data_IF_177881659245
#
_entry.id   IF_177881659245
#
_cell.length_a   1.000
_cell.length_b   1.000
_cell.length_c   1.000
_cell.angle_alpha   90.00
_cell.angle_beta   90.00
_cell.angle_gamma   90.00
#
_symmetry.space_group_name_H-M   'P 1'
#
loop_
_entity.id
_entity.type
_entity.pdbx_description
1 polymer ?
#
# COMPACT_ATOMS: atom_id res chain seq x y z
N UNK A 1 -88.04 -32.20 -73.12
CA UNK A 1 -86.09 -32.19 -73.19
C UNK A 1 -86.04 -31.24 -72.10
N UNK A 2 -85.52 -29.76 -72.77
CA UNK A 2 -85.28 -28.76 -72.39
C UNK A 2 -85.22 -28.38 -70.79
N UNK A 3 -86.50 -29.01 -70.15
CA UNK A 3 -86.84 -28.20 -69.08
C UNK A 3 -85.77 -29.26 -68.08
N UNK A 4 -85.82 -30.34 -68.19
CA UNK A 4 -84.90 -31.55 -67.61
C UNK A 4 -83.14 -31.24 -67.48
N UNK A 5 -83.11 -30.95 -69.13
CA UNK A 5 -81.37 -30.26 -69.06
C UNK A 5 -80.96 -29.31 -68.37
N UNK A 6 -82.36 -28.41 -68.40
CA UNK A 6 -81.75 -26.88 -67.62
C UNK A 6 -81.62 -27.04 -66.31
N UNK A 7 -82.49 -28.48 -65.68
CA UNK A 7 -82.55 -28.56 -64.29
C UNK A 7 -81.51 -29.58 -63.85
N UNK A 8 -80.63 -30.19 -64.40
CA UNK A 8 -79.62 -31.23 -64.39
C UNK A 8 -78.38 -30.09 -64.92
N UNK A 9 -78.32 -29.15 -65.49
CA UNK A 9 -77.14 -28.03 -65.40
C UNK A 9 -77.22 -27.21 -64.43
N UNK A 10 -78.44 -27.32 -64.10
CA UNK A 10 -78.65 -26.26 -62.38
C UNK A 10 -78.06 -27.00 -61.31
N UNK A 11 -78.21 -27.95 -61.50
CA UNK A 11 -78.04 -29.08 -59.96
C UNK A 11 -76.28 -29.48 -60.58
N UNK A 12 -75.84 -29.55 -61.39
CA UNK A 12 -74.21 -29.49 -61.93
C UNK A 12 -73.56 -28.74 -60.83
N UNK A 13 -74.54 -27.24 -61.46
CA UNK A 13 -73.96 -25.89 -60.56
C UNK A 13 -73.42 -25.58 -59.88
N UNK A 14 -74.92 -25.94 -58.81
CA UNK A 14 -75.08 -26.34 -57.73
C UNK A 14 -73.92 -27.23 -56.97
N UNK A 15 -73.72 -28.30 -57.22
CA UNK A 15 -72.76 -29.26 -56.99
C UNK A 15 -71.19 -28.59 -56.75
N UNK A 16 -71.08 -28.14 -58.12
CA UNK A 16 -69.75 -27.42 -58.20
C UNK A 16 -69.48 -25.97 -56.93
N UNK A 17 -70.21 -25.54 -56.98
CA UNK A 17 -70.53 -24.49 -56.25
C UNK A 17 -70.06 -24.76 -54.82
N UNK A 18 -70.51 -26.04 -54.23
CA UNK A 18 -70.59 -26.57 -53.19
C UNK A 18 -69.42 -27.31 -53.14
N UNK A 19 -68.69 -28.10 -54.05
CA UNK A 19 -67.16 -28.39 -54.08
C UNK A 19 -65.98 -27.31 -53.75
N UNK A 20 -65.89 -26.16 -54.71
CA UNK A 20 -65.42 -24.92 -54.36
C UNK A 20 -65.06 -24.33 -52.72
N UNK A 21 -66.49 -24.53 -52.16
CA UNK A 21 -66.72 -23.85 -50.99
C UNK A 21 -66.02 -24.86 -50.21
N UNK A 22 -66.13 -26.01 -49.89
CA UNK A 22 -65.69 -27.29 -49.44
C UNK A 22 -64.52 -26.76 -49.83
N UNK A 23 -63.74 -27.08 -50.84
CA UNK A 23 -62.23 -26.31 -50.65
C UNK A 23 -61.74 -25.29 -50.06
N UNK A 24 -62.64 -24.46 -50.65
CA UNK A 24 -61.96 -23.00 -49.72
C UNK A 24 -61.62 -23.35 -48.01
N UNK A 25 -63.09 -23.97 -47.52
CA UNK A 25 -63.27 -24.45 -46.37
C UNK A 25 -61.64 -25.04 -45.96
N UNK A 26 -61.47 -26.23 -46.46
CA UNK A 26 -60.02 -27.32 -46.88
C UNK A 26 -58.78 -26.64 -46.27
N UNK A 27 -59.14 -25.54 -47.35
CA UNK A 27 -57.75 -24.87 -47.51
C UNK A 27 -57.15 -23.56 -46.41
N UNK A 28 -58.21 -23.44 -46.20
CA UNK A 28 -58.47 -22.19 -45.00
C UNK A 28 -58.22 -22.96 -43.64
N UNK A 29 -58.80 -24.36 -43.13
CA UNK A 29 -58.61 -25.32 -41.99
C UNK A 29 -56.83 -25.52 -41.94
N UNK A 30 -56.67 -25.92 -43.13
CA UNK A 30 -55.16 -27.02 -43.06
C UNK A 30 -54.17 -25.53 -43.09
N UNK A 31 -53.93 -24.21 -43.38
CA UNK A 31 -53.85 -23.29 -43.19
C UNK A 31 -53.45 -22.74 -41.74
N UNK A 32 -54.81 -22.58 -41.11
CA UNK A 32 -54.80 -22.50 -39.56
C UNK A 32 -54.13 -23.81 -38.28
N UNK A 33 -54.25 -24.82 -39.06
CA UNK A 33 -53.22 -26.03 -38.99
C UNK A 33 -51.61 -26.00 -38.28
N UNK A 34 -51.77 -25.28 -39.81
CA UNK A 34 -49.95 -24.98 -40.41
C UNK A 34 -49.69 -23.78 -39.19
N UNK A 35 -50.40 -23.15 -39.12
CA UNK A 35 -49.92 -21.56 -38.11
C UNK A 35 -50.02 -22.21 -36.66
N UNK A 36 -50.66 -22.78 -36.28
CA UNK A 36 -50.79 -23.23 -34.88
C UNK A 36 -49.71 -24.24 -34.42
N UNK A 37 -49.20 -25.54 -35.54
CA UNK A 37 -48.44 -26.32 -35.53
C UNK A 37 -47.12 -24.88 -35.51
N UNK A 38 -46.98 -24.14 -36.30
CA UNK A 38 -45.77 -23.30 -35.88
C UNK A 38 -45.81 -22.43 -34.72
N UNK A 39 -46.95 -21.70 -34.18
CA UNK A 39 -46.85 -21.58 -32.87
C UNK A 39 -46.66 -22.68 -31.43
N UNK A 40 -47.48 -23.60 -31.57
CA UNK A 40 -46.98 -24.71 -30.81
C UNK A 40 -45.43 -25.02 -31.06
N UNK A 41 -44.09 -24.90 -32.16
CA UNK A 41 -43.33 -25.05 -32.11
C UNK A 41 -42.53 -24.00 -31.13
N UNK A 42 -42.62 -22.81 -31.69
CA UNK A 42 -41.99 -21.50 -31.14
C UNK A 42 -42.60 -21.51 -29.75
N UNK A 43 -43.44 -22.23 -29.35
CA UNK A 43 -43.59 -22.00 -27.56
C UNK A 43 -42.74 -23.11 -26.84
N UNK A 44 -42.65 -24.27 -27.72
CA UNK A 44 -41.63 -25.23 -27.04
C UNK A 44 -40.59 -25.20 -26.92
N UNK A 45 -39.89 -24.42 -28.33
CA UNK A 45 -38.80 -23.62 -27.90
C UNK A 45 -38.44 -22.81 -26.98
N UNK A 46 -39.19 -21.72 -26.39
CA UNK A 46 -39.49 -21.20 -25.45
C UNK A 46 -39.57 -21.77 -24.44
N UNK A 47 -40.31 -22.73 -24.34
CA UNK A 47 -40.31 -23.48 -22.90
C UNK A 47 -39.23 -24.31 -22.61
N UNK A 48 -38.29 -24.65 -23.75
CA UNK A 48 -37.33 -25.57 -23.18
C UNK A 48 -35.78 -24.27 -23.04
N UNK A 49 -35.67 -23.23 -23.43
CA UNK A 49 -34.86 -22.20 -23.21
C UNK A 49 -35.44 -21.62 -21.65
N UNK A 50 -36.20 -21.38 -21.43
CA UNK A 50 -36.83 -21.22 -19.54
C UNK A 50 -36.56 -22.45 -19.25
N UNK A 51 -36.70 -23.61 -19.54
CA UNK A 51 -36.42 -24.63 -18.31
C UNK A 51 -34.66 -24.79 -18.44
N UNK A 52 -34.07 -24.58 -19.24
CA UNK A 52 -32.31 -24.01 -19.45
C UNK A 52 -32.19 -23.29 -18.61
N UNK A 53 -32.65 -21.82 -18.39
CA UNK A 53 -32.61 -20.76 -17.49
C UNK A 53 -32.43 -21.29 -16.79
N UNK A 54 -33.81 -22.21 -15.98
CA UNK A 54 -34.18 -22.27 -14.67
C UNK A 54 -33.38 -23.15 -14.29
N UNK A 55 -32.46 -24.32 -14.85
CA UNK A 55 -31.32 -25.26 -14.48
C UNK A 55 -30.26 -24.47 -14.55
N UNK A 56 -30.06 -23.47 -15.10
CA UNK A 56 -28.37 -22.66 -15.21
C UNK A 56 -29.14 -21.48 -14.04
N UNK A 57 -29.83 -21.23 -13.50
CA UNK A 57 -30.11 -20.01 -11.88
C UNK A 57 -29.63 -20.89 -11.06
N UNK A 58 -30.45 -22.01 -11.18
CA UNK A 58 -30.14 -22.98 -9.70
C UNK A 58 -28.77 -23.73 -9.73
N UNK A 59 -27.92 -23.92 -10.75
CA UNK A 59 -26.41 -23.93 -10.36
C UNK A 59 -25.58 -23.14 -10.11
N UNK A 60 -25.79 -21.96 -10.59
CA UNK A 60 -25.55 -20.65 -10.00
C UNK A 60 -25.79 -20.17 -8.33
N UNK A 61 -26.92 -20.51 -8.09
CA UNK A 61 -27.41 -20.56 -6.64
C UNK A 61 -26.90 -21.34 -5.63
N UNK A 62 -26.44 -22.41 -6.50
CA UNK A 62 -25.72 -23.34 -5.77
C UNK A 62 -24.31 -23.39 -5.61
N UNK A 63 -23.70 -23.10 -6.49
CA UNK A 63 -22.24 -22.40 -6.27
C UNK A 63 -22.48 -21.14 -5.38
N UNK A 64 -23.22 -20.16 -5.39
CA UNK A 64 -22.89 -18.77 -4.52
C UNK A 64 -23.29 -19.30 -3.24
N UNK A 65 -23.94 -20.40 -2.76
CA UNK A 65 -24.04 -20.91 -1.41
C UNK A 65 -23.03 -21.64 -1.11
N UNK A 66 -22.40 -22.51 -2.07
CA UNK A 66 -21.38 -22.86 -1.52
C UNK A 66 -20.54 -21.89 -1.25
N UNK A 67 -19.75 -20.79 -2.29
CA UNK A 67 -18.97 -19.79 -2.01
C UNK A 67 -19.13 -18.97 -0.46
N UNK A 68 -20.77 -18.52 -0.39
CA UNK A 68 -21.07 -17.91 1.06
C UNK A 68 -20.54 -18.74 1.97
N UNK A 69 -20.82 -20.13 1.96
CA UNK A 69 -20.60 -21.01 3.34
C UNK A 69 -19.01 -21.15 3.46
N UNK A 70 -18.33 -21.30 2.64
CA UNK A 70 -16.63 -21.31 2.39
C UNK A 70 -16.09 -19.80 3.35
N UNK A 71 -16.57 -18.66 2.72
CA UNK A 71 -16.30 -17.27 2.85
C UNK A 71 -16.85 -16.94 4.34
N UNK A 72 -17.79 -17.36 5.18
CA UNK A 72 -18.76 -17.77 6.55
C UNK A 72 -17.58 -18.11 7.48
N UNK A 73 -17.04 -19.65 6.76
CA UNK A 73 -16.26 -20.33 8.04
C UNK A 73 -15.14 -19.77 8.24
N UNK A 74 -14.45 -18.73 7.17
CA UNK A 74 -13.00 -18.27 7.22
C UNK A 74 -12.97 -17.11 8.15
N UNK A 75 -14.33 -16.16 8.06
CA UNK A 75 -14.34 -14.86 8.18
C UNK A 75 -14.53 -15.78 9.96
N UNK A 76 -15.56 -16.85 10.01
CA UNK A 76 -15.51 -17.27 12.16
C UNK A 76 -14.24 -17.64 12.38
N UNK A 77 -13.09 -18.39 11.72
CA UNK A 77 -12.14 -18.65 12.08
C UNK A 77 -11.21 -17.33 11.89
N UNK A 78 -11.13 -16.54 11.21
CA UNK A 78 -10.44 -14.77 11.53
C UNK A 78 -10.77 -14.54 12.73
N UNK A 79 -12.18 -14.49 13.02
CA UNK A 79 -12.73 -13.87 14.44
C UNK A 79 -12.39 -14.30 15.86
N UNK A 80 -12.38 -16.16 15.47
CA UNK A 80 -11.64 -16.44 16.51
C UNK A 80 -9.94 -16.48 16.90
N UNK A 81 -9.57 -16.48 15.74
CA UNK A 81 -8.46 -15.78 15.30
C UNK A 81 -7.59 -14.58 16.53
N UNK A 82 -8.22 -13.63 15.96
CA UNK A 82 -8.45 -12.39 16.34
C UNK A 82 -8.71 -12.49 18.12
N UNK A 83 -9.57 -12.89 18.60
CA UNK A 83 -10.10 -12.80 20.15
C UNK A 83 -8.97 -13.83 20.80
N UNK A 84 -7.93 -14.58 20.33
CA UNK A 84 -6.93 -15.30 20.85
C UNK A 84 -5.88 -14.52 21.06
N UNK A 85 -5.68 -13.70 20.03
CA UNK A 85 -4.32 -12.70 19.73
C UNK A 85 -4.55 -11.24 20.60
N UNK A 86 -6.35 -10.81 20.44
CA UNK A 86 -6.26 -9.62 21.82
C UNK A 86 -6.07 -10.84 23.25
N UNK A 87 -6.82 -11.49 23.72
CA UNK A 87 -6.37 -12.19 24.88
C UNK A 87 -4.93 -12.28 24.94
N UNK A 88 -4.16 -12.77 24.20
CA UNK A 88 -2.71 -12.83 24.49
C UNK A 88 -2.11 -11.61 24.70
N UNK A 89 -2.27 -10.72 23.99
CA UNK A 89 -2.03 -9.10 23.96
C UNK A 89 -2.38 -8.57 25.36
N UNK A 90 -3.90 -8.83 25.76
CA UNK A 90 -4.32 -8.32 27.42
C UNK A 90 -2.84 -9.24 28.33
N UNK A 91 -2.79 -10.05 28.49
CA UNK A 91 -2.33 -10.92 29.35
C UNK A 91 -0.86 -10.61 29.52
N UNK A 92 0.02 -10.04 28.07
CA UNK A 92 1.04 -9.59 27.82
C UNK A 92 0.98 -8.25 28.71
N UNK A 93 -0.20 -7.35 28.34
CA UNK A 93 0.01 -5.94 28.97
C UNK A 93 -0.06 -6.19 30.36
N UNK A 94 -0.89 -7.00 31.15
CA UNK A 94 -0.99 -7.13 32.44
C UNK A 94 0.45 -7.78 33.04
N UNK A 95 0.94 -8.29 32.33
CA UNK A 95 2.07 -8.96 32.89
C UNK A 95 3.61 -7.91 33.30
N UNK A 96 3.28 -6.53 31.87
CA UNK A 96 4.13 -5.83 31.80
C UNK A 96 4.06 -4.35 33.05
N UNK A 97 2.36 -4.38 32.97
CA UNK A 97 2.19 -3.49 34.37
C UNK A 97 2.40 -4.33 35.65
N UNK A 98 2.40 -5.39 35.62
CA UNK A 98 3.17 -6.11 37.07
C UNK A 98 4.56 -5.84 37.31
N UNK A 99 5.21 -6.07 36.26
CA UNK A 99 6.54 -5.76 36.04
C UNK A 99 6.89 -4.39 36.09
N UNK A 100 6.39 -3.38 36.13
CA UNK A 100 6.69 -1.98 35.95
C UNK A 100 6.31 -1.24 37.57
N UNK A 101 5.13 -2.25 38.17
CA UNK A 101 5.03 -1.96 39.57
C UNK A 101 5.75 -2.50 40.32
N UNK A 102 6.47 -3.47 40.41
CA UNK A 102 7.47 -4.52 40.79
C UNK A 102 9.03 -3.31 41.11
N UNK A 103 9.22 -3.18 39.68
CA UNK A 103 10.46 -1.96 39.46
C UNK A 103 10.32 -0.67 40.31
N UNK A 104 8.85 -0.27 40.41
CA UNK A 104 8.42 1.34 40.64
C UNK A 104 9.22 0.56 42.59
N UNK A 105 8.73 0.00 42.92
CA UNK A 105 8.65 -0.69 44.31
C UNK A 105 9.71 -0.82 45.03
N UNK A 106 10.46 -1.76 44.13
CA UNK A 106 12.11 -1.76 43.94
C UNK A 106 13.02 -0.59 44.21
N UNK A 107 12.56 0.64 42.78
CA UNK A 107 13.62 1.57 42.66
C UNK A 107 13.40 2.85 43.90
N UNK A 108 12.14 2.78 44.73
CA UNK A 108 12.12 3.23 45.89
C UNK A 108 11.87 2.65 46.77
N UNK A 109 12.47 1.43 47.49
CA UNK A 109 13.05 0.92 48.43
C UNK A 109 14.69 1.33 48.31
N UNK A 110 15.35 1.32 46.69
CA UNK A 110 16.60 1.39 46.98
C UNK A 110 16.80 2.88 47.07
N UNK A 111 15.78 4.38 46.71
CA UNK A 111 16.05 5.12 47.02
C UNK A 111 16.28 5.72 48.62
N UNK A 112 15.39 4.79 49.42
CA UNK A 112 15.42 4.80 50.70
C UNK A 112 16.61 4.43 51.39
N UNK A 113 17.38 3.73 50.87
CA UNK A 113 18.44 2.87 51.42
C UNK A 113 19.50 3.89 51.27
N UNK A 114 19.49 4.39 49.86
CA UNK A 114 20.52 5.54 49.43
C UNK A 114 20.44 7.04 50.18
N UNK A 115 19.04 7.15 50.81
CA UNK A 115 18.79 8.47 51.69
C UNK A 115 19.40 8.01 53.28
N UNK A 116 18.84 6.44 53.91
CA UNK A 116 19.80 5.98 55.25
C UNK A 116 21.30 6.59 55.22
N UNK A 117 21.66 5.91 54.06
CA UNK A 117 23.58 5.59 54.04
C UNK A 117 23.64 7.03 53.94
N UNK A 118 23.20 8.05 53.28
CA UNK A 118 23.68 9.52 53.31
C UNK A 118 23.71 9.82 54.83
N UNK A 119 22.83 9.85 55.22
CA UNK A 119 22.10 9.90 56.50
C UNK A 119 23.46 9.80 57.62
N UNK A 120 23.64 8.17 57.32
CA UNK A 120 24.63 7.44 58.23
C UNK A 120 26.16 8.36 57.99
N UNK A 121 26.57 8.34 56.71
CA UNK A 121 27.57 9.11 56.24
C UNK A 121 27.68 10.26 56.48
N UNK A 122 26.67 11.48 57.18
CA UNK A 122 26.72 12.81 57.22
C UNK A 122 27.01 12.41 58.78
N UNK A 123 26.60 11.91 59.66
CA UNK A 123 26.65 11.44 61.15
C UNK A 123 27.88 10.88 61.78
N UNK A 124 28.46 10.25 60.53
CA UNK A 124 29.97 9.54 60.70
C UNK A 124 31.06 10.69 60.48
N UNK A 125 30.91 11.58 59.29
CA UNK A 125 31.36 13.01 58.86
C UNK A 125 31.37 14.24 60.38
N UNK A 126 30.01 14.41 61.13
CA UNK A 126 29.82 15.06 62.18
C UNK A 126 31.08 14.59 63.39
N UNK A 127 30.97 13.46 63.48
CA UNK A 127 31.66 12.54 64.57
C UNK A 127 32.97 12.59 64.66
N UNK A 128 33.79 12.56 63.51
CA UNK A 128 34.98 12.62 62.97
C UNK A 128 35.45 13.69 63.49
N UNK A 129 34.70 15.27 62.84
CA UNK A 129 35.14 16.11 63.22
C UNK A 129 34.99 16.55 64.73
N UNK A 130 34.17 16.06 65.66
CA UNK A 130 34.29 16.14 66.86
C UNK A 130 35.40 16.00 67.52
N UNK A 131 35.71 14.77 66.94
CA UNK A 131 37.11 14.10 67.92
C UNK A 131 38.09 14.89 67.16
N UNK A 132 38.33 15.14 65.97
CA UNK A 132 39.66 15.92 65.78
C UNK A 132 39.30 17.45 66.46
N UNK A 133 38.06 17.88 66.60
CA UNK A 133 38.02 19.47 67.73
C UNK A 133 38.32 18.87 69.29
N UNK A 134 38.20 17.78 69.67
CA UNK A 134 38.38 17.22 71.24
C UNK A 134 39.70 16.97 71.56
N UNK A 135 40.35 16.60 70.03
CA UNK A 135 41.77 15.82 70.12
C UNK A 135 42.40 17.57 69.96
N UNK A 136 42.58 18.38 69.48
CA UNK A 136 42.73 19.87 69.35
C UNK A 136 42.71 20.42 70.17
N UNK A 137 41.80 20.75 71.79
CA UNK A 137 41.60 20.82 72.88
C UNK A 137 42.69 20.12 74.04
N UNK A 138 42.79 18.87 74.33
CA UNK A 138 43.79 17.97 74.31
C UNK A 138 44.66 18.59 74.56
N UNK A 139 45.43 18.76 73.26
CA UNK A 139 47.08 19.01 72.71
C UNK A 139 46.88 20.46 73.38
N UNK A 140 46.34 21.35 73.15
CA UNK A 140 46.08 22.58 73.70
C UNK A 140 46.23 22.72 75.42
N UNK A 141 45.02 22.29 76.17
CA UNK A 141 45.48 21.73 77.64
C UNK A 141 46.52 21.14 77.89
N UNK A 142 47.51 20.49 77.17
CA UNK A 142 48.64 19.62 78.31
C UNK A 142 50.07 20.32 77.32
N UNK A 143 49.66 21.63 76.52
CA UNK A 143 50.78 23.18 76.40
C UNK A 143 50.73 23.72 77.87
N UNK A 144 49.75 24.04 78.29
CA UNK A 144 49.41 25.22 79.52
C UNK A 144 50.04 24.59 81.16
N UNK A 145 50.29 23.01 80.82
CA UNK A 145 51.02 22.95 82.15
C UNK A 145 52.72 23.06 82.38
N UNK A 146 53.40 24.03 81.17
CA UNK A 146 54.49 23.98 81.12
C UNK A 146 55.08 25.55 81.59
N UNK A 147 54.46 26.38 82.63
CA UNK A 147 54.96 27.87 82.32
C UNK A 147 56.09 28.13 83.15
N UNK A 148 57.43 28.72 82.90
CA UNK A 148 58.28 29.60 83.82
C UNK A 148 59.93 29.18 83.81
N UNK A 149 60.38 29.65 82.74
CA UNK A 149 61.80 30.54 82.99
C UNK A 149 62.58 31.59 82.10
N UNK A 150 62.22 32.74 82.11
CA UNK A 150 63.65 33.65 82.07
C UNK A 150 63.98 33.84 80.91
N UNK A 151 63.73 35.25 80.49
CA UNK A 151 65.04 36.15 79.99
C UNK A 151 64.91 36.21 78.02
N UNK A 152 64.92 37.30 77.38
CA UNK A 152 64.84 37.22 76.15
C UNK A 152 66.86 37.63 76.09
N UNK A 153 67.13 37.37 74.89
CA UNK A 153 67.73 37.72 73.76
C UNK A 153 68.28 36.76 72.80
N UNK A 154 67.32 37.62 70.92
CA UNK A 154 68.38 37.68 70.10
C UNK A 154 68.19 36.13 69.68
N UNK A 155 67.22 35.70 68.78
CA UNK A 155 67.60 34.52 67.65
C UNK A 155 66.96 34.60 66.63
N UNK A 156 67.37 34.63 65.33
CA UNK A 156 66.54 34.38 64.35
C UNK A 156 65.70 33.05 64.39
N UNK A 157 64.69 33.45 63.69
CA UNK A 157 64.23 33.21 62.26
C UNK A 157 64.49 32.00 61.72
N UNK A 158 63.43 30.64 61.92
CA UNK A 158 64.00 29.31 61.67
C UNK A 158 62.44 28.81 62.42
N UNK A 159 61.69 27.64 61.86
CA UNK A 159 61.06 28.14 61.06
C UNK A 159 59.66 27.11 60.95
N UNK A 160 58.11 27.84 60.89
CA UNK A 160 57.01 27.28 60.55
C UNK A 160 57.32 26.79 59.25
N UNK A 161 57.52 25.52 59.29
CA UNK A 161 57.73 24.81 58.56
C UNK A 161 56.85 24.41 57.42
N UNK A 162 57.02 24.38 55.82
CA UNK A 162 56.40 24.62 54.54
C UNK A 162 55.06 23.18 54.84
N UNK A 163 55.45 22.38 55.84
CA UNK A 163 54.04 21.24 55.89
C UNK A 163 52.57 21.47 56.68
N UNK A 164 52.61 22.69 57.09
CA UNK A 164 51.23 22.66 57.54
C UNK A 164 50.26 24.19 56.68
N UNK A 165 50.67 24.40 55.83
CA UNK A 165 50.94 25.40 54.42
C UNK A 165 50.29 24.43 53.42
N UNK A 166 51.32 23.02 53.12
CA UNK A 166 51.23 22.02 52.17
C UNK A 166 49.69 21.48 52.36
N UNK A 167 49.32 20.75 53.98
CA UNK A 167 48.66 20.37 54.18
C UNK A 167 46.56 21.18 53.77
N UNK A 168 46.76 22.46 54.16
CA UNK A 168 45.99 23.12 54.11
C UNK A 168 45.77 23.38 52.04
N UNK A 169 46.58 23.52 51.63
CA UNK A 169 46.54 23.60 50.28
C UNK A 169 46.08 22.26 49.45
N UNK A 170 46.96 20.80 50.14
CA UNK A 170 45.95 19.93 49.24
C UNK A 170 44.63 19.47 49.31
N UNK A 171 44.01 20.16 50.40
CA UNK A 171 42.61 19.95 51.11
C UNK A 171 41.78 21.08 50.01
N UNK A 172 42.39 22.03 49.71
CA UNK A 172 41.73 23.07 49.14
C UNK A 172 41.88 22.59 47.14
N UNK A 173 43.28 22.36 46.76
CA UNK A 173 42.90 21.49 45.71
C UNK A 173 42.11 20.31 45.52
N UNK A 174 42.19 19.20 46.57
CA UNK A 174 41.05 18.09 46.73
C UNK A 174 39.42 18.66 46.57
N UNK A 175 38.92 19.87 47.33
CA UNK A 175 38.18 20.66 47.15
C UNK A 175 37.82 21.70 45.77
N UNK A 176 38.92 21.72 45.22
CA UNK A 176 38.36 22.35 43.41
C UNK A 176 38.24 21.61 42.82
N UNK A 177 39.67 20.33 43.09
CA UNK A 177 39.24 18.90 41.78
C UNK A 177 37.41 18.63 42.68
N UNK A 178 37.36 18.49 43.16
CA UNK A 178 35.88 18.04 43.77
C UNK A 178 34.60 18.92 43.22
N UNK A 179 35.42 20.32 43.16
CA UNK A 179 34.33 21.33 42.52
C UNK A 179 34.49 21.39 40.99
N UNK A 180 35.64 21.12 40.23
CA UNK A 180 35.62 21.02 38.92
C UNK A 180 34.37 19.76 38.74
N UNK A 181 34.62 18.55 39.33
CA UNK A 181 33.66 17.46 38.92
C UNK A 181 33.01 17.40 38.99
N UNK A 182 31.81 18.17 39.93
CA UNK A 182 30.90 18.55 40.22
C UNK A 182 30.10 19.47 38.92
N UNK A 183 30.99 20.85 39.00
CA UNK A 183 30.66 21.23 37.74
C UNK A 183 30.51 20.84 36.36
N UNK A 184 30.87 19.44 36.30
CA UNK A 184 31.23 18.91 35.05
C UNK A 184 29.88 17.60 34.52
N UNK A 185 29.46 17.10 36.16
CA UNK A 185 28.25 16.61 36.32
C UNK A 185 27.21 17.21 36.02
N UNK A 186 26.94 18.93 36.82
CA UNK A 186 25.95 19.67 36.51
C UNK A 186 26.00 19.74 34.86
N UNK A 187 26.81 19.99 34.16
CA UNK A 187 26.51 20.53 32.31
C UNK A 187 25.96 19.39 32.25
N UNK A 188 26.69 18.02 32.23
CA UNK A 188 26.50 16.81 31.55
C UNK A 188 24.80 16.58 31.74
N UNK A 189 24.53 16.43 32.86
CA UNK A 189 22.96 16.81 33.07
C UNK A 189 22.02 17.82 32.54
N UNK A 190 22.56 18.51 32.59
CA UNK A 190 22.41 20.14 32.01
C UNK A 190 21.68 19.16 30.60
N UNK A 191 23.02 19.03 29.35
CA UNK A 191 22.97 18.64 28.19
C UNK A 191 21.74 17.92 28.10
N UNK A 192 21.84 16.73 29.12
CA UNK A 192 20.89 15.32 28.62
C UNK A 192 19.34 16.01 28.97
N UNK A 193 19.19 16.86 29.96
CA UNK A 193 18.20 17.76 30.19
C UNK A 193 17.61 18.33 29.06
N UNK A 194 18.40 18.93 27.93
CA UNK A 194 17.78 19.44 27.02
C UNK A 194 17.56 18.85 26.06
N UNK A 195 18.17 17.29 25.92
CA UNK A 195 17.99 16.06 24.99
C UNK A 195 16.69 15.53 25.11
N UNK A 196 16.54 15.25 26.43
CA UNK A 196 15.17 14.77 26.78
C UNK A 196 13.82 15.93 26.51
N UNK A 197 14.18 17.17 26.64
CA UNK A 197 13.05 18.27 26.45
C UNK A 197 12.94 18.49 24.67
N UNK A 198 13.96 18.35 23.94
CA UNK A 198 13.42 17.99 22.01
C UNK A 198 13.06 16.78 22.19
N UNK A 199 13.14 15.50 22.88
CA UNK A 199 12.54 14.13 22.47
C UNK A 199 11.23 14.39 22.79
N UNK A 200 10.68 15.16 24.12
CA UNK A 200 9.52 15.45 24.38
C UNK A 200 8.72 16.50 23.67
N UNK A 201 9.20 17.50 22.98
CA UNK A 201 8.86 18.05 22.12
C UNK A 201 8.16 17.79 20.98
N UNK A 202 9.39 16.84 20.75
CA UNK A 202 8.91 15.84 18.91
C UNK A 202 7.98 15.11 19.40
N UNK A 203 7.66 14.10 20.41
CA UNK A 203 6.65 13.45 20.75
C UNK A 203 5.56 14.19 21.14
N UNK A 204 5.23 15.59 21.69
CA UNK A 204 4.25 16.34 21.37
C UNK A 204 3.44 16.29 19.95
N UNK A 205 4.65 16.76 19.14
CA UNK A 205 4.37 16.99 17.84
C UNK A 205 3.88 15.83 16.88
N UNK A 206 4.43 15.03 17.40
CA UNK A 206 3.75 13.55 16.71
C UNK A 206 2.23 13.06 17.57
N UNK A 207 2.04 13.31 18.73
CA UNK A 207 0.67 13.02 19.21
C UNK A 207 -0.31 13.95 18.31
N UNK A 208 -0.10 15.23 18.41
CA UNK A 208 -0.52 16.20 18.01
C UNK A 208 -1.02 15.87 16.22
N UNK A 209 0.07 15.68 15.55
CA UNK A 209 -0.44 15.17 14.03
C UNK A 209 -1.58 13.87 14.38
N UNK A 210 -0.92 12.76 14.72
CA UNK A 210 -1.96 11.72 15.26
C UNK A 210 -3.03 12.15 15.62
N UNK A 211 -3.22 13.23 16.67
CA UNK A 211 -5.05 13.19 17.14
C UNK A 211 -5.56 13.95 16.05
N UNK A 212 -5.01 14.64 15.01
CA UNK A 212 -5.29 15.52 14.00
C UNK A 212 -6.25 14.50 13.57
N UNK A 213 -4.84 13.21 12.73
CA UNK A 213 -5.76 12.52 11.67
C UNK A 213 -6.47 11.77 12.27
N UNK A 214 -6.42 11.15 13.35
CA UNK A 214 -7.98 10.51 14.23
C UNK A 214 -9.18 11.41 14.51
N UNK A 215 -8.88 12.97 14.83
CA UNK A 215 -10.21 13.61 14.25
C UNK A 215 -10.26 13.65 12.92
N UNK A 216 -9.97 13.86 12.13
CA UNK A 216 -10.05 13.49 10.84
C UNK A 216 -11.30 12.29 10.12
N UNK A 217 -10.60 10.79 11.01
CA UNK A 217 -10.90 10.02 10.76
C UNK A 217 -12.26 9.78 11.54
N UNK A 218 -12.74 10.27 12.38
CA UNK A 218 -13.56 10.30 13.37
C UNK A 218 -15.13 10.85 13.12
N UNK A 219 -14.10 12.44 12.51
CA UNK A 219 -15.10 13.48 12.40
C UNK A 219 -15.83 13.09 10.93
N UNK A 220 -14.90 12.44 10.25
CA UNK A 220 -15.06 12.50 8.76
C UNK A 220 -15.39 13.32 7.71
N UNK A 221 -14.03 13.77 7.27
CA UNK A 221 -13.79 15.03 6.77
C UNK A 221 -14.45 15.06 5.07
N UNK A 222 -15.50 15.50 4.67
CA UNK A 222 -16.24 15.17 3.65
C UNK A 222 -15.65 15.78 2.47
N UNK A 223 -14.63 16.23 2.03
CA UNK A 223 -13.14 16.29 1.44
C UNK A 223 -12.23 15.32 0.76
N UNK A 224 -12.05 14.46 2.40
CA UNK A 224 -11.04 12.94 2.47
C UNK A 224 -11.94 11.68 2.06
N UNK A 225 -13.45 11.52 2.50
CA UNK A 225 -14.29 10.76 1.44
C UNK A 225 -14.47 11.14 0.36
N UNK A 226 -14.63 12.09 -0.17
CA UNK A 226 -15.36 12.96 -1.82
C UNK A 226 -14.08 12.46 -1.97
N UNK A 227 -12.37 13.04 -2.14
CA UNK A 227 -11.06 12.39 -2.60
C UNK A 227 -10.85 11.11 -2.64
N UNK A 228 -11.43 10.08 -1.70
CA UNK A 228 -11.18 8.93 -1.58
C UNK A 228 -12.18 7.90 -2.60
N UNK A 229 -13.55 8.80 -2.84
CA UNK A 229 -14.54 8.64 -3.88
C UNK A 229 -14.02 8.59 -5.29
N UNK A 230 -13.56 9.55 -5.95
CA UNK A 230 -12.85 9.93 -6.58
C UNK A 230 -11.64 9.45 -7.11
N UNK A 231 -10.84 9.17 -6.45
CA UNK A 231 -10.31 8.17 -6.33
C UNK A 231 -10.47 6.66 -7.11
N UNK A 232 -11.30 6.32 -6.12
CA UNK A 232 -12.09 4.69 -6.84
C UNK A 232 -12.75 4.73 -8.19
N UNK A 233 -13.59 5.90 -8.28
CA UNK A 233 -13.68 6.37 -9.40
C UNK A 233 -13.32 6.80 -10.53
N UNK A 234 -11.92 6.81 -10.70
CA UNK A 234 -10.82 7.45 -11.19
C UNK A 234 -10.45 5.68 -11.66
N UNK A 235 -9.82 5.36 -10.80
CA UNK A 235 -9.31 3.64 -10.91
C UNK A 235 -10.83 2.85 -11.60
N UNK A 236 -12.05 2.83 -11.02
CA UNK A 236 -12.56 2.73 -12.23
C UNK A 236 -12.85 2.71 -13.33
N UNK A 237 -12.74 3.69 -13.67
CA UNK A 237 -12.68 4.55 -14.82
C UNK A 237 -11.68 3.59 -16.16
N UNK A 238 -10.10 3.95 -15.47
CA UNK A 238 -9.30 3.05 -15.54
C UNK A 238 -9.69 1.87 -16.16
N UNK A 239 -10.09 0.94 -15.39
CA UNK A 239 -10.31 -0.83 -15.19
C UNK A 239 -11.79 -0.78 -16.50
N UNK A 240 -12.45 0.19 -16.63
CA UNK A 240 -13.25 -0.65 -17.55
C UNK A 240 -13.06 -0.19 -18.97
N UNK A 241 -11.93 0.62 -19.09
CA UNK A 241 -11.50 1.03 -20.51
C UNK A 241 -10.23 -0.12 -20.68
N UNK A 242 -9.32 -0.42 -19.45
CA UNK A 242 -8.82 -1.60 -20.24
C UNK A 242 -9.48 -3.11 -20.09
N UNK A 243 -10.28 -3.23 -19.55
CA UNK A 243 -11.58 -4.39 -19.89
C UNK A 243 -12.11 -4.20 -21.10
N UNK A 244 -12.78 -3.35 -21.58
CA UNK A 244 -12.87 -3.02 -22.91
C UNK A 244 -11.54 -3.02 -24.09
N UNK A 245 -10.73 -2.53 -23.36
CA UNK A 245 -9.77 -2.54 -24.96
C UNK A 245 -9.22 -4.56 -24.70
N UNK A 246 -9.20 -4.73 -24.00
CA UNK A 246 -9.15 -6.51 -23.45
C UNK A 246 -10.14 -7.34 -24.14
N UNK A 247 -11.51 -7.05 -24.21
CA UNK A 247 -12.51 -7.36 -25.06
C UNK A 247 -12.47 -7.19 -26.51
N UNK A 248 -12.24 -6.09 -27.02
CA UNK A 248 -11.18 -5.66 -28.29
C UNK A 248 -10.08 -6.53 -28.91
N UNK A 249 -9.60 -7.04 -28.05
CA UNK A 249 -8.25 -7.74 -28.24
C UNK A 249 -9.03 -8.99 -28.20
N UNK A 250 -9.76 -9.54 -27.63
CA UNK A 250 -10.20 -11.08 -27.98
C UNK A 250 -11.15 -11.16 -28.84
N UNK A 251 -11.99 -10.30 -29.19
CA UNK A 251 -12.36 -10.36 -30.44
C UNK A 251 -11.69 -9.69 -31.57
N UNK A 252 -10.65 -10.11 -31.70
CA UNK A 252 -9.88 -10.17 -32.79
C UNK A 252 -9.01 -10.95 -32.86
N UNK A 253 -8.36 -11.52 -32.06
CA UNK A 253 -8.07 -13.24 -31.92
C UNK A 253 -9.06 -13.62 -32.40
N UNK A 254 -10.34 -13.92 -31.79
CA UNK A 254 -10.94 -15.31 -32.00
C UNK A 254 -11.80 -14.43 -33.78
N UNK A 255 -11.81 -13.51 -34.55
CA UNK A 255 -11.87 -13.31 -35.60
C UNK A 255 -11.07 -13.90 -36.48
N UNK A 256 -9.31 -13.27 -36.40
CA UNK A 256 -8.08 -13.93 -36.76
C UNK A 256 -7.81 -15.69 -36.62
N UNK A 257 -8.64 -16.44 -35.38
CA UNK A 257 -8.73 -17.71 -35.79
C UNK A 257 -9.34 -18.31 -36.53
N UNK A 258 -11.00 -17.35 -36.24
CA UNK A 258 -11.80 -17.96 -37.34
C UNK A 258 -11.69 -18.04 -39.15
N UNK A 259 -10.90 -17.14 -39.22
CA UNK A 259 -10.25 -16.87 -40.66
C UNK A 259 -8.83 -18.05 -41.04
N UNK A 260 -7.77 -18.33 -40.06
CA UNK A 260 -7.13 -19.03 -40.10
C UNK A 260 -7.43 -20.08 -40.40
N UNK A 261 -8.48 -20.99 -39.22
CA UNK A 261 -9.59 -21.90 -39.03
C UNK A 261 -10.19 -22.46 -40.61
N UNK A 262 -11.10 -21.28 -41.38
CA UNK A 262 -11.53 -21.57 -42.38
C UNK A 262 -9.92 -21.37 -43.56
N UNK A 263 -9.33 -21.04 -44.11
CA UNK A 263 -8.17 -21.35 -44.43
C UNK A 263 -7.96 -22.53 -44.36
N UNK A 264 -7.45 -23.48 -43.19
CA UNK A 264 -7.34 -24.72 -43.00
C UNK A 264 -8.34 -25.94 -43.45
N UNK A 265 -9.34 -25.80 -43.38
CA UNK A 265 -10.40 -26.31 -43.52
C UNK A 265 -10.55 -26.27 -45.24
N UNK A 266 -10.53 -25.25 -45.86
CA UNK A 266 -10.71 -25.28 -47.33
C UNK A 266 -8.99 -26.06 -47.59
N UNK A 267 -7.70 -25.83 -47.26
CA UNK A 267 -6.94 -27.19 -47.98
C UNK A 267 -7.29 -28.02 -47.57
N UNK A 268 -7.99 -28.69 -46.43
CA UNK A 268 -8.42 -30.03 -45.92
C UNK A 268 -9.26 -30.26 -47.14
N UNK A 269 -10.31 -29.83 -47.58
CA UNK A 269 -11.77 -30.22 -48.73
C UNK A 269 -10.72 -29.93 -49.95
N UNK A 270 -9.92 -29.56 -50.36
CA UNK A 270 -9.28 -29.64 -51.61
C UNK A 270 -8.45 -30.88 -51.69
N UNK A 271 -7.74 -31.52 -51.03
CA UNK A 271 -7.19 -32.51 -50.49
C UNK A 271 -8.30 -33.86 -50.55
N UNK A 272 -9.08 -33.86 -50.00
CA UNK A 272 -10.35 -34.94 -49.93
C UNK A 272 -10.80 -35.18 -51.61
N UNK A 273 -10.67 -34.28 -52.03
CA UNK A 273 -11.51 -34.24 -53.63
C UNK A 273 -10.38 -34.89 -54.55
N UNK A 274 -9.65 -35.64 -54.09
CA UNK A 274 -8.62 -36.15 -54.73
C UNK A 274 -7.85 -37.17 -54.39
N UNK A 275 -8.88 -38.28 -54.06
CA UNK A 275 -8.28 -39.46 -53.14
C UNK A 275 -8.82 -40.42 -54.50
N UNK A 276 -7.73 -40.92 -55.53
CA UNK A 276 -6.84 -41.98 -56.28
C UNK A 276 -6.18 -41.71 -56.77
N UNK A 277 -4.85 -41.78 -56.40
CA UNK A 277 -3.48 -42.01 -56.64
C UNK A 277 -2.38 -42.12 -56.15
N UNK A 278 -1.70 -43.32 -55.88
CA UNK A 278 -0.34 -43.51 -54.99
C UNK A 278 0.85 -42.44 -55.64
N UNK A 279 1.61 -42.53 -54.74
CA UNK A 279 2.53 -41.41 -55.05
C UNK A 279 3.89 -42.29 -55.71
N UNK A 280 3.35 -41.70 -56.93
CA UNK A 280 4.88 -41.51 -57.85
C UNK A 280 5.32 -40.43 -58.16
N UNK A 281 6.72 -39.94 -58.21
CA UNK A 281 7.69 -38.81 -58.15
C UNK A 281 7.34 -38.29 -60.55
N UNK A 282 6.96 -37.92 -60.36
CA UNK A 282 6.80 -37.00 -61.82
C UNK A 282 6.86 -35.63 -61.83
N UNK A 283 7.75 -34.89 -62.32
CA UNK A 283 8.13 -33.35 -62.27
C UNK A 283 6.60 -33.08 -63.18
N UNK A 284 6.21 -31.45 -62.67
CA UNK A 284 5.27 -31.03 -63.50
C UNK A 284 3.76 -31.23 -62.95
N UNK A 285 3.09 -30.56 -61.92
CA UNK A 285 1.72 -30.44 -61.43
C UNK A 285 1.19 -29.75 -60.56
N UNK A 286 1.56 -28.65 -60.20
CA UNK A 286 -0.21 -28.00 -59.68
C UNK A 286 0.44 -28.30 -57.87
N UNK A 287 1.58 -28.25 -57.17
CA UNK A 287 1.07 -26.95 -55.89
C UNK A 287 0.22 -26.31 -55.64
N UNK A 288 -1.05 -26.06 -55.60
CA UNK A 288 -2.15 -25.17 -55.07
C UNK A 288 -1.55 -24.56 -54.00
N UNK A 289 -1.00 -23.55 -53.97
CA UNK A 289 -0.04 -22.90 -53.20
C UNK A 289 -0.68 -22.18 -52.22
N UNK A 290 -0.13 -22.80 -50.53
CA UNK A 290 -0.80 -22.68 -49.77
C UNK A 290 0.16 -22.12 -48.08
N UNK A 291 0.02 -20.76 -47.93
CA UNK A 291 0.79 -20.14 -46.79
C UNK A 291 2.34 -20.26 -46.59
N UNK A 292 3.28 -19.53 -47.48
CA UNK A 292 4.52 -19.62 -47.25
C UNK A 292 5.04 -18.85 -46.13
N UNK A 293 6.07 -19.05 -44.94
CA UNK A 293 7.15 -18.63 -43.97
C UNK A 293 7.44 -17.61 -44.48
N UNK A 294 8.11 -16.73 -43.72
CA UNK A 294 8.95 -16.04 -44.28
C UNK A 294 9.73 -16.17 -44.63
N UNK A 295 10.52 -16.93 -44.12
CA UNK A 295 11.60 -17.88 -44.88
C UNK A 295 11.65 -18.36 -45.88
N UNK A 296 10.48 -19.02 -46.54
CA UNK A 296 9.83 -19.91 -47.72
C UNK A 296 9.54 -18.60 -48.63
N UNK A 297 9.13 -17.62 -48.42
CA UNK A 297 9.11 -15.79 -49.19
C UNK A 297 10.29 -15.70 -49.83
N UNK A 298 11.35 -15.50 -48.47
CA UNK A 298 12.64 -14.95 -48.81
C UNK A 298 13.41 -16.13 -50.22
N UNK A 299 13.51 -17.54 -49.67
CA UNK A 299 13.70 -18.37 -50.52
C UNK A 299 13.73 -18.75 -51.82
N UNK A 300 12.25 -18.45 -51.80
CA UNK A 300 11.34 -18.34 -53.51
C UNK A 300 11.65 -16.95 -53.95
N UNK A 301 11.29 -16.42 -53.89
CA UNK A 301 11.84 -14.72 -54.40
C UNK A 301 13.90 -14.51 -54.65
N UNK A 302 14.75 -15.42 -53.57
CA UNK A 302 15.85 -15.16 -53.58
C UNK A 302 16.48 -16.32 -55.12
N UNK A 303 15.75 -16.93 -55.40
CA UNK A 303 15.99 -18.48 -56.64
C UNK A 303 15.38 -17.60 -57.94
N UNK A 304 16.02 -17.43 -58.68
CA UNK A 304 15.74 -17.28 -60.31
C UNK A 304 15.07 -17.85 -61.06
N UNK A 305 14.19 -18.79 -60.71
CA UNK A 305 13.68 -19.98 -61.47
C UNK A 305 12.31 -20.51 -61.48
N UNK A 306 11.18 -19.86 -60.48
CA UNK A 306 9.82 -20.05 -60.42
C UNK A 306 8.75 -19.78 -61.85
N UNK A 307 8.70 -20.18 -62.90
CA UNK A 307 7.46 -19.60 -63.88
C UNK A 307 6.31 -19.55 -62.90
N UNK A 308 5.65 -18.43 -62.22
CA UNK A 308 4.61 -18.26 -61.11
C UNK A 308 3.75 -17.95 -62.40
N UNK A 309 2.60 -18.73 -62.81
CA UNK A 309 1.47 -18.60 -62.92
C UNK A 309 0.47 -17.04 -62.60
N UNK A 310 -0.03 -16.17 -63.74
CA UNK A 310 -1.08 -15.11 -63.23
C UNK A 310 -1.84 -15.32 -61.93
N UNK A 311 -2.09 -16.24 -61.73
CA UNK A 311 -3.06 -17.00 -60.51
C UNK A 311 -2.21 -16.62 -59.26
N UNK A 312 -0.77 -17.02 -59.30
CA UNK A 312 0.13 -17.36 -58.39
C UNK A 312 0.52 -16.17 -57.56
N UNK A 313 0.65 -15.00 -58.68
CA UNK A 313 0.78 -13.62 -58.33
C UNK A 313 -0.52 -12.87 -57.96
N UNK A 314 -1.41 -13.10 -58.22
CA UNK A 314 -2.85 -12.65 -57.94
C UNK A 314 -2.78 -13.30 -56.26
N UNK A 315 -2.92 -14.36 -55.71
CA UNK A 315 -3.04 -15.51 -54.66
C UNK A 315 -1.98 -14.41 -53.79
N UNK A 316 -0.90 -14.23 -53.89
CA UNK A 316 0.85 -13.71 -53.20
C UNK A 316 0.30 -12.57 -52.86
N UNK A 317 -0.23 -11.81 -54.06
CA UNK A 317 -0.68 -10.40 -53.72
C UNK A 317 -2.07 -9.95 -52.58
N UNK A 318 -2.57 -11.08 -52.61
CA UNK A 318 -4.02 -11.08 -51.77
C UNK A 318 -3.24 -11.54 -50.00
N UNK A 319 -2.63 -12.48 -50.11
CA UNK A 319 -2.05 -12.83 -49.12
C UNK A 319 -0.92 -11.76 -48.70
N UNK A 320 -0.11 -10.77 -49.31
CA UNK A 320 0.22 -9.93 -48.72
C UNK A 320 -0.74 -8.46 -47.91
N UNK A 321 -1.66 -8.37 -49.23
CA UNK A 321 -2.46 -7.23 -48.26
C UNK A 321 -3.08 -7.75 -47.05
N UNK A 322 -3.33 -8.88 -46.88
CA UNK A 322 -4.33 -8.84 -45.83
C UNK A 322 -3.24 -9.33 -44.64
N UNK A 323 -1.95 -9.49 -45.02
CA UNK A 323 -0.61 -9.48 -43.64
C UNK A 323 -0.43 -7.98 -43.58
N UNK A 324 -0.57 -6.83 -44.71
CA UNK A 324 -0.71 -5.58 -44.08
C UNK A 324 -1.20 -5.36 -43.36
N UNK A 325 -2.78 -5.70 -43.56
CA UNK A 325 -3.66 -5.44 -42.89
C UNK A 325 -3.88 -6.27 -41.72
N UNK A 326 -3.64 -7.17 -41.21
CA UNK A 326 -3.50 -7.70 -39.62
C UNK A 326 -2.35 -7.00 -38.63
N UNK A 327 -1.19 -6.34 -39.87
CA UNK A 327 -0.60 -5.81 -39.30
C UNK A 327 -0.39 -4.17 -39.16
N UNK A 328 -1.68 -3.57 -39.92
CA UNK A 328 -2.60 -2.14 -39.73
C UNK A 328 -3.55 -2.62 -38.11
N UNK A 329 -4.47 -3.54 -37.99
CA UNK A 329 -4.87 -3.43 -36.88
C UNK A 329 -3.98 -3.91 -36.01
N UNK A 330 -3.61 -4.56 -35.37
CA UNK A 330 -2.66 -4.80 -34.55
C UNK A 330 -2.24 -3.53 -34.12
N UNK A 331 -1.32 -2.44 -35.15
CA UNK A 331 -0.71 -1.26 -35.17
C UNK A 331 -2.13 -0.63 -34.15
N UNK A 332 -2.97 -0.83 -34.48
CA UNK A 332 -4.36 0.45 -34.25
C UNK A 332 -4.44 -0.25 -32.90
N UNK A 333 -4.42 -1.25 -32.23
CA UNK A 333 -4.88 -1.69 -31.36
C UNK A 333 -3.75 -1.46 -29.78
N UNK A 334 -2.66 -1.52 -30.72
CA UNK A 334 -1.25 -0.78 -29.82
C UNK A 334 -1.29 0.89 -29.74
N UNK A 335 -2.01 1.32 -30.55
CA UNK A 335 -2.02 2.73 -30.48
C UNK A 335 -3.30 3.19 -29.28
N UNK A 336 -4.48 2.27 -29.00
CA UNK A 336 -5.68 2.37 -28.16
C UNK A 336 -4.83 2.13 -26.95
N UNK A 337 -4.33 1.03 -26.59
CA UNK A 337 -3.66 0.69 -25.68
C UNK A 337 -2.58 1.93 -24.61
N UNK A 338 -1.82 2.10 -26.08
CA UNK A 338 -0.90 3.77 -25.30
C UNK A 338 -1.85 4.51 -24.73
N UNK A 339 -2.96 4.68 -25.63
CA UNK A 339 -3.46 5.97 -25.32
C UNK A 339 -4.53 5.85 -23.97
N UNK A 340 -4.85 4.57 -23.55
CA UNK A 340 -5.67 4.39 -22.55
C UNK A 340 -4.30 4.61 -21.28
N UNK A 341 -3.23 4.00 -21.12
CA UNK A 341 -2.44 4.42 -20.30
C UNK A 341 -1.65 5.41 -20.09
N UNK A 342 -1.66 6.14 -21.20
CA UNK A 342 -1.16 8.22 -21.81
C UNK A 342 -2.09 8.76 -20.56
N UNK A 343 -3.60 8.21 -20.72
CA UNK A 343 -4.52 8.86 -19.46
C UNK A 343 -4.39 8.69 -18.48
N UNK A 344 -4.03 7.48 -18.09
CA UNK A 344 -3.90 7.34 -16.64
C UNK A 344 -2.40 7.80 -16.16
N UNK A 345 -1.39 8.10 -16.86
CA UNK A 345 -0.40 8.80 -15.90
C UNK A 345 -0.82 10.14 -16.06
N UNK A 346 -1.64 11.08 -16.94
CA UNK A 346 -1.95 12.46 -17.35
C UNK A 346 -2.86 12.57 -15.83
N UNK A 347 -3.87 11.51 -15.28
CA UNK A 347 -4.73 11.76 -14.14
C UNK A 347 -3.51 11.46 -13.14
N UNK A 348 -2.97 10.39 -12.79
CA UNK A 348 -1.87 10.20 -12.04
C UNK A 348 -0.59 11.58 -11.69
N UNK A 349 -0.03 12.23 -12.64
CA UNK A 349 0.31 13.27 -12.63
C UNK A 349 -0.42 14.44 -11.63
N UNK A 350 -1.51 14.38 -12.24
CA UNK A 350 -2.78 15.78 -11.91
C UNK A 350 -3.27 15.29 -10.38
N UNK A 351 -3.09 13.85 -10.03
CA UNK A 351 -3.44 13.78 -8.78
C UNK A 351 -2.27 14.16 -7.32
N UNK A 352 -0.97 13.66 -8.30
CA UNK A 352 0.46 14.40 -7.03
C UNK A 352 0.13 15.40 -7.46
N UNK A 353 0.25 16.44 -8.28
CA UNK A 353 0.59 17.70 -7.79
C UNK A 353 -0.61 18.36 -7.17
N UNK A 354 -1.63 17.62 -7.06
CA UNK A 354 -2.47 18.21 -6.12
C UNK A 354 -2.55 17.97 -4.60
N UNK A 355 -2.01 16.67 -4.15
CA UNK A 355 -1.82 16.25 -3.16
C UNK A 355 -0.14 17.20 -2.31
N UNK A 356 0.31 17.54 -3.34
CA UNK A 356 1.67 18.36 -3.45
C UNK A 356 1.02 19.68 -2.68
N UNK A 357 0.20 19.95 -3.72
CA UNK A 357 -0.49 21.78 -3.13
C UNK A 357 -1.14 21.71 -1.66
N UNK A 358 -2.03 20.50 -1.50
CA UNK A 358 -2.68 20.38 0.17
C UNK A 358 -1.27 20.12 1.26
N UNK A 359 -0.09 19.94 0.87
CA UNK A 359 0.86 19.64 1.73
C UNK A 359 1.57 21.16 2.03
N UNK A 360 1.62 22.47 1.43
CA UNK A 360 1.89 23.44 1.11
C UNK A 360 1.10 24.39 1.36
N UNK A 361 -0.46 24.34 2.26
CA UNK A 361 -1.42 25.27 2.77
C UNK A 361 -1.17 25.58 4.09
N UNK A 362 -0.81 27.19 4.37
CA UNK A 362 -0.12 27.50 5.16
C UNK A 362 -1.09 27.42 6.98
N UNK A 363 -2.17 27.01 6.72
CA UNK A 363 -2.83 27.00 7.79
C UNK A 363 -2.47 26.06 8.80
N UNK A 364 -1.70 24.96 8.93
CA UNK A 364 -1.18 23.98 9.78
C UNK A 364 0.34 24.72 10.48
N UNK A 365 0.59 25.95 10.42
CA UNK A 365 1.96 26.10 11.53
C UNK A 365 1.17 27.38 12.19
N UNK A 366 0.19 27.87 12.45
CA UNK A 366 0.14 28.68 13.17
C UNK A 366 0.24 28.47 14.26
N UNK A 367 1.47 28.32 15.17
CA UNK A 367 1.59 28.13 16.41
C UNK A 367 3.12 29.60 16.92
N UNK A 368 2.27 30.41 16.91
CA UNK A 368 3.26 31.96 17.54
C UNK A 368 4.39 31.71 17.71
N UNK A 369 5.44 31.85 16.59
CA UNK A 369 6.77 32.54 17.65
C UNK A 369 6.74 33.76 17.51
N UNK A 370 6.66 33.03 18.96
CA UNK A 370 7.50 34.60 19.66
C UNK A 370 8.73 34.96 19.65
N UNK A 371 9.83 35.89 19.25
CA UNK A 371 10.99 36.17 18.97
C UNK A 371 11.85 36.40 20.04
N UNK A 372 12.85 35.34 19.73
CA UNK A 372 13.90 34.91 20.95
C UNK A 372 14.99 35.99 21.06
N UNK A 373 14.84 36.57 22.60
CA UNK A 373 15.41 37.27 23.11
C UNK A 373 16.42 36.53 23.74
N UNK A 374 17.97 36.53 23.16
CA UNK A 374 18.58 36.28 23.73
C UNK A 374 19.23 36.75 24.71
N UNK A 375 18.61 36.44 25.84
CA UNK A 375 19.24 36.61 27.45
C UNK A 375 20.42 35.52 27.46
N UNK A 376 21.58 36.22 27.15
CA UNK A 376 22.92 35.73 27.34
C UNK A 376 22.74 35.72 28.95
N UNK A 377 23.02 34.54 29.54
CA UNK A 377 22.92 34.15 31.01
C UNK A 377 25.03 34.59 31.39
N UNK A 378 24.92 35.37 31.52
CA UNK A 378 26.92 35.97 32.04
C UNK A 378 26.24 35.17 33.28
N UNK A 379 27.04 34.46 34.22
CA UNK A 379 27.66 34.20 35.05
C UNK A 379 28.06 35.64 35.40
N UNK A 380 27.92 36.55 36.27
CA UNK A 380 28.65 37.39 36.74
C UNK A 380 29.04 36.92 38.10
N UNK A 381 30.15 36.45 38.18
CA UNK A 381 30.91 36.01 39.27
C UNK A 381 31.55 37.58 40.06
N UNK A 382 30.66 37.87 40.46
CA UNK A 382 31.47 39.17 41.91
C UNK A 382 32.87 38.54 41.97
N UNK A 383 33.88 38.94 41.81
CA UNK A 383 34.68 38.34 43.21
C UNK A 383 35.49 39.77 43.25
N UNK A 384 34.69 40.15 43.92
CA UNK A 384 35.56 42.05 44.87
C UNK A 384 36.94 41.42 45.51
N UNK A 385 37.88 41.91 44.45
CA UNK A 385 38.79 42.06 45.04
C UNK A 385 38.57 43.26 45.41
N UNK A 386 39.26 43.15 46.71
CA UNK A 386 39.61 44.67 48.11
C UNK A 386 40.83 44.89 46.84
N UNK A 387 40.81 46.67 46.81
CA UNK A 387 42.04 47.18 46.55
C UNK A 387 42.30 48.14 48.22
N UNK A 388 43.66 48.47 48.51
CA UNK A 388 43.74 48.99 49.67
C UNK A 388 44.62 49.92 49.07
N UNK A 389 44.36 51.52 49.36
CA UNK A 389 45.13 52.20 49.41
C UNK A 389 45.83 53.19 48.31
N UNK A 390 45.24 54.14 48.31
CA UNK A 390 45.70 55.95 48.39
C UNK A 390 45.16 57.08 49.07
N UNK A 391 45.90 56.61 50.05
CA UNK A 391 45.87 58.63 51.07
C UNK A 391 45.88 59.47 49.98
N UNK A 392 45.09 61.01 50.29
CA UNK A 392 45.40 62.33 49.91
C UNK A 392 44.70 62.27 51.24
N UNK A 393 45.28 63.77 51.87
CA UNK A 393 45.29 64.57 53.02
C UNK A 393 44.23 63.90 54.38
#
# INVERSE_FOLDING_TARGET
MDQYCSKALNAERSIEIQIEALKKKCTSKSEALLSLSQQFASCQEERDQYEEAAKNFKKKLSEAEQSHRVISQEYARFESKAAREKDALIKENEQLQQNVQRLVIENNSLKAEIKDVKSECKALRQKLARFEVEKLYKDEAANEHTTNAATGSTCHGEGEGPAHGSTLLETFEKINTQNCHLQQDVQSLLCEKEELICDRDELKKKVQRLSQELSYLLNGDPNRIVNDIDGVLAENRYLKARLENAQEETGLTRAALKKYRRMVNQKLKVRSNSADEEPQLTNGGQATFGAYTAEQISRVLGSKSLELNDGDYRALSVALLDSCNDKLIALTHQRNANKILGRRVTELEAQLLQRNSQDKSPDRLQSRRVPFISASVGIQCDIVEQKTVKTEL
#
